data_IF_738859268746
#
_entry.id   IF_738859268746
#
_cell.length_a   1.000
_cell.length_b   1.000
_cell.length_c   1.000
_cell.angle_alpha   90.00
_cell.angle_beta   90.00
_cell.angle_gamma   90.00
#
_symmetry.space_group_name_H-M   'P 1'
#
loop_
_entity.id
_entity.type
_entity.pdbx_description
1 polymer ?
#
# COMPACT_ATOMS: atom_id res chain seq x y z
N UNK A 1 -0.83 -16.62 10.81
CA UNK A 1 -1.52 -16.23 9.76
C UNK A 1 -0.14 -15.77 9.20
N UNK A 2 0.33 -16.03 7.94
CA UNK A 2 1.59 -15.43 7.57
C UNK A 2 1.41 -14.31 7.09
N UNK A 3 2.87 -13.87 6.91
CA UNK A 3 3.10 -12.61 6.91
C UNK A 3 2.31 -11.69 5.24
N UNK A 4 2.63 -12.77 4.53
CA UNK A 4 1.37 -12.17 2.93
C UNK A 4 0.09 -11.79 3.49
N UNK A 5 -0.68 -13.34 3.94
CA UNK A 5 -1.76 -13.16 4.65
C UNK A 5 -2.29 -12.04 5.62
N UNK A 6 -1.09 -11.38 6.01
CA UNK A 6 -1.22 -10.34 6.95
C UNK A 6 -1.36 -9.19 6.33
N UNK A 7 -0.63 -8.16 5.06
CA UNK A 7 -0.89 -7.47 4.55
C UNK A 7 -1.45 -7.50 3.70
N UNK A 8 -2.53 -8.68 3.06
CA UNK A 8 -3.44 -9.02 2.28
C UNK A 8 -4.65 -8.01 3.08
N UNK A 9 -5.26 -8.64 4.20
CA UNK A 9 -6.00 -8.00 5.21
C UNK A 9 -6.03 -6.81 5.82
N UNK A 10 -4.38 -6.45 5.96
CA UNK A 10 -4.11 -4.78 6.09
C UNK A 10 -4.86 -3.85 4.70
N UNK A 11 -4.52 -4.45 3.64
CA UNK A 11 -4.88 -3.85 2.78
C UNK A 11 -6.49 -3.96 1.98
N UNK A 12 -6.72 -4.76 2.50
CA UNK A 12 -8.47 -5.27 2.80
C UNK A 12 -9.19 -4.60 4.12
N UNK A 13 -8.85 -4.18 4.81
CA UNK A 13 -9.81 -4.06 5.85
C UNK A 13 -9.54 -2.59 6.31
N UNK A 14 -7.95 -1.62 6.02
CA UNK A 14 -7.82 -0.17 6.16
C UNK A 14 -7.68 0.12 4.78
N UNK A 15 -7.03 -0.09 3.87
CA UNK A 15 -6.67 0.77 2.88
C UNK A 15 -8.29 0.68 1.78
N UNK A 16 -8.71 -0.57 1.29
CA UNK A 16 -10.13 -0.57 0.47
C UNK A 16 -11.01 -0.35 1.64
N UNK A 17 -11.23 -0.45 2.60
CA UNK A 17 -12.22 -0.01 3.35
C UNK A 17 -12.64 0.96 4.18
N UNK A 18 -11.16 1.99 3.47
CA UNK A 18 -11.07 3.05 4.16
C UNK A 18 -11.41 2.96 5.61
N UNK A 19 -10.78 2.43 6.54
CA UNK A 19 -11.10 2.50 7.72
C UNK A 19 -9.92 2.22 9.04
N UNK A 20 -9.31 3.26 9.50
CA UNK A 20 -8.41 3.63 10.27
C UNK A 20 -8.78 2.65 11.53
N UNK A 21 -9.86 2.32 12.48
CA UNK A 21 -10.27 2.15 13.33
C UNK A 21 -9.34 0.82 13.78
N UNK A 22 -8.64 0.02 12.53
CA UNK A 22 -8.30 -0.99 12.86
C UNK A 22 -6.65 -1.38 12.74
N UNK A 23 -5.99 0.29 12.74
CA UNK A 23 -4.35 0.82 12.36
C UNK A 23 -3.70 0.18 13.33
N UNK A 24 -3.88 0.08 14.81
CA UNK A 24 -2.81 -0.37 15.54
C UNK A 24 -2.64 -2.14 15.57
N UNK A 25 -4.08 -2.52 15.41
CA UNK A 25 -3.93 -4.12 15.07
C UNK A 25 -2.70 -4.39 14.19
N UNK A 26 -2.37 -3.83 13.25
CA UNK A 26 -1.44 -3.93 12.29
C UNK A 26 -0.09 -2.98 12.11
N UNK A 27 0.07 -1.98 12.51
CA UNK A 27 1.24 -1.22 12.82
C UNK A 27 1.47 -0.70 13.88
N UNK A 28 2.91 -1.06 13.92
CA UNK A 28 3.65 -0.78 15.44
C UNK A 28 4.06 0.73 15.37
N UNK A 29 3.85 1.12 17.06
CA UNK A 29 4.33 2.73 17.25
C UNK A 29 5.50 3.20 16.84
N UNK A 30 6.27 2.56 16.29
CA UNK A 30 7.76 2.69 16.30
C UNK A 30 8.08 2.32 14.66
N UNK A 31 6.71 2.71 13.49
CA UNK A 31 6.74 2.18 12.35
C UNK A 31 7.59 3.27 12.07
N UNK A 32 8.56 2.90 11.05
CA UNK A 32 9.20 3.58 9.91
C UNK A 32 8.61 3.82 8.51
N UNK A 33 8.59 5.12 8.33
CA UNK A 33 8.34 5.84 6.79
C UNK A 33 9.41 5.81 6.04
N UNK A 34 9.20 5.25 4.94
CA UNK A 34 10.38 5.90 3.72
C UNK A 34 9.39 6.63 2.24
N UNK A 35 8.25 6.54 2.38
CA UNK A 35 7.17 6.99 1.64
C UNK A 35 7.75 8.68 1.26
N UNK A 36 7.81 8.83 0.55
CA UNK A 36 8.08 10.74 0.01
C UNK A 36 7.27 11.74 0.40
N UNK A 37 5.84 11.17 0.11
CA UNK A 37 4.43 11.52 0.66
C UNK A 37 3.51 11.51 1.78
N UNK A 38 4.24 11.02 2.77
CA UNK A 38 4.03 10.85 4.39
C UNK A 38 5.34 10.81 5.14
N UNK A 39 4.57 11.67 6.18
CA UNK A 39 5.46 11.79 7.80
C UNK A 39 5.57 10.76 8.41
N UNK A 40 6.60 10.04 8.99
CA UNK A 40 7.17 9.20 9.43
C UNK A 40 6.44 8.65 10.57
N UNK A 41 6.64 7.50 10.98
CA UNK A 41 5.54 6.75 12.24
C UNK A 41 4.12 6.83 11.71
N UNK A 42 3.70 6.08 12.98
CA UNK A 42 2.12 5.21 12.70
C UNK A 42 1.28 6.58 12.67
N UNK A 43 1.48 7.69 13.35
CA UNK A 43 0.79 9.26 13.44
C UNK A 43 1.13 9.87 12.11
N UNK A 44 2.18 9.61 11.19
CA UNK A 44 2.58 9.87 9.83
C UNK A 44 1.93 9.25 9.15
N UNK A 45 1.39 8.15 9.50
CA UNK A 45 0.88 7.34 8.27
C UNK A 45 -0.99 7.56 8.23
N UNK A 46 -1.40 7.63 9.75
CA UNK A 46 -2.84 7.84 9.82
C UNK A 46 -3.08 9.09 9.20
N UNK A 47 -2.61 10.63 9.08
CA UNK A 47 -2.58 11.89 8.55
C UNK A 47 -2.29 11.59 7.06
N UNK A 48 -1.87 10.81 6.61
CA UNK A 48 -1.50 10.50 5.45
C UNK A 48 -3.00 10.10 4.58
N UNK A 49 -3.18 8.96 5.24
CA UNK A 49 -4.70 7.80 4.81
C UNK A 49 -5.52 8.69 5.14
N UNK A 50 -5.65 9.50 6.25
CA UNK A 50 -7.04 10.36 5.98
C UNK A 50 -7.39 11.39 4.89
N UNK A 51 -6.48 11.99 4.09
CA UNK A 51 -6.15 12.65 3.01
C UNK A 51 -7.15 11.55 2.19
N UNK A 52 -5.95 10.65 1.98
CA UNK A 52 -5.83 9.71 0.83
C UNK A 52 -7.11 9.20 0.31
N UNK A 53 -7.33 8.52 1.59
CA UNK A 53 -9.48 8.09 1.37
C UNK A 53 -9.97 8.88 0.70
N UNK A 54 -9.46 10.37 0.44
CA UNK A 54 -10.65 11.47 0.01
C UNK A 54 -10.76 11.22 -1.39
N UNK A 55 -9.93 10.60 -1.96
CA UNK A 55 -9.38 10.19 -3.38
C UNK A 55 -10.05 9.19 -4.08
N UNK A 56 -10.70 8.63 -2.42
CA UNK A 56 -11.28 7.30 -2.83
C UNK A 56 -10.31 5.92 -3.57
N UNK A 57 -9.72 5.66 -2.72
CA UNK A 57 -8.65 4.50 -3.70
C UNK A 57 -8.78 3.00 -3.36
N UNK A 58 -8.81 1.90 -4.27
CA UNK A 58 -9.03 0.94 -4.20
C UNK A 58 -8.03 0.26 -4.76
N UNK A 59 -6.95 -0.94 -3.78
CA UNK A 59 -5.80 -1.37 -4.39
C UNK A 59 -6.12 -2.95 -4.54
N UNK A 60 -5.76 -2.97 -6.33
CA UNK A 60 -5.87 -4.07 -6.26
C UNK A 60 -4.76 -5.08 -6.80
N UNK A 61 -4.61 -6.36 -5.95
CA UNK A 61 -3.33 -6.38 -5.89
C UNK A 61 -3.29 -7.72 -6.93
N UNK A 62 -1.96 -7.57 -7.80
CA UNK A 62 -1.39 -7.94 -8.80
C UNK A 62 -0.61 -9.19 -8.40
N UNK A 63 0.54 -9.29 -7.67
CA UNK A 63 1.83 -9.96 -7.42
C UNK A 63 1.96 -9.75 -6.14
N UNK A 64 2.16 -10.63 -4.79
CA UNK A 64 2.45 -10.69 -3.82
C UNK A 64 3.70 -11.57 -3.48
N UNK A 65 5.12 -10.89 -2.79
CA UNK A 65 6.39 -11.77 -2.66
C UNK A 65 6.25 -11.83 -1.50
N UNK A 66 7.33 -12.29 -0.42
CA UNK A 66 8.22 -12.59 0.44
C UNK A 66 9.90 -12.96 0.41
N UNK A 67 10.29 -12.09 1.38
CA UNK A 67 11.38 -12.12 1.34
C UNK A 67 11.94 -13.06 2.25
N UNK A 68 13.65 -13.56 2.34
CA UNK A 68 13.71 -13.49 3.94
C UNK A 68 14.08 -13.07 5.10
N UNK A 69 13.91 -11.60 4.69
CA UNK A 69 14.40 -11.08 6.10
C UNK A 69 12.70 -10.45 6.58
N UNK A 70 11.71 -11.50 5.88
CA UNK A 70 10.45 -10.81 6.82
C UNK A 70 9.71 -9.77 5.83
N UNK A 71 10.22 -9.45 4.99
CA UNK A 71 9.70 -8.23 4.20
C UNK A 71 8.99 -8.85 2.82
N UNK A 72 7.55 -8.18 3.03
CA UNK A 72 6.61 -8.14 1.48
C UNK A 72 6.95 -7.18 0.90
N UNK A 73 6.45 -7.66 -0.26
CA UNK A 73 6.17 -6.76 -1.86
C UNK A 73 5.22 -6.51 -2.22
N UNK A 74 4.23 -6.07 -2.32
CA UNK A 74 3.16 -5.72 -3.18
C UNK A 74 3.35 -4.97 -3.82
N UNK A 75 2.71 -5.90 -6.00
CA UNK A 75 2.61 -5.07 -6.87
C UNK A 75 1.21 -4.74 -7.02
N UNK A 76 0.23 -3.69 -6.81
CA UNK A 76 -1.10 -3.70 -7.46
C UNK A 76 -1.32 -2.15 -8.20
N UNK A 77 -2.45 -1.88 -8.57
CA UNK A 77 -3.20 -1.06 -9.21
C UNK A 77 -3.76 -0.61 -8.39
N UNK A 78 -3.43 0.94 -8.36
CA UNK A 78 -4.48 1.81 -7.07
C UNK A 78 -5.09 2.37 -8.43
N UNK A 79 -6.34 2.48 -8.09
CA UNK A 79 -7.54 3.00 -8.56
C UNK A 79 -7.90 4.57 -7.88
N UNK A 80 -8.53 5.54 -8.79
CA UNK A 80 -9.16 6.70 -7.79
C UNK A 80 -10.14 7.10 -8.63
N UNK A 81 -11.00 8.17 -7.69
CA UNK A 81 -12.26 8.68 -8.32
C UNK A 81 -11.67 9.49 -9.22
N UNK A 82 -12.51 9.62 -10.53
CA UNK A 82 -12.28 10.68 -11.73
C UNK A 82 -11.48 9.62 -12.76
N UNK A 83 -10.98 8.50 -12.43
CA UNK A 83 -10.51 7.53 -13.65
C UNK A 83 -9.10 7.32 -13.55
N UNK A 84 -8.55 7.96 -12.43
CA UNK A 84 -6.81 8.15 -12.12
C UNK A 84 -6.38 7.06 -11.80
N UNK A 85 -5.09 6.54 -12.23
CA UNK A 85 -4.78 5.10 -11.49
C UNK A 85 -3.23 5.62 -11.43
N UNK A 86 -2.61 4.72 -10.34
CA UNK A 86 -1.32 4.62 -10.30
C UNK A 86 -0.87 2.93 -10.14
N UNK A 87 0.35 2.75 -10.64
CA UNK A 87 1.34 1.60 -10.37
C UNK A 87 1.84 1.37 -9.25
N UNK A 88 1.64 0.78 -8.62
CA UNK A 88 2.78 1.02 -7.39
C UNK A 88 3.34 -0.49 -6.82
N UNK A 89 4.38 -0.16 -6.06
CA UNK A 89 4.97 -1.78 -5.79
C UNK A 89 5.44 -0.86 -4.02
N UNK A 90 5.02 -1.52 -3.10
CA UNK A 90 5.07 -1.60 -1.65
C UNK A 90 5.95 -2.51 -1.23
N UNK A 91 6.28 -2.59 -0.16
CA UNK A 91 7.64 -3.30 0.38
C UNK A 91 6.77 -2.89 2.18
N UNK A 92 6.98 -3.68 2.92
CA UNK A 92 6.76 -3.60 4.18
C UNK A 92 7.44 -4.99 5.09
N UNK A 93 8.12 -3.90 5.74
CA UNK A 93 8.74 -5.22 6.81
C UNK A 93 7.53 -5.55 7.98
N UNK A 94 7.99 -7.05 8.27
CA UNK A 94 7.06 -7.42 9.76
C UNK A 94 7.48 -7.44 10.66
N UNK A 95 7.04 -6.88 11.85
CA UNK A 95 8.29 -7.44 12.98
C UNK A 95 7.08 -7.72 14.23
N UNK A 96 6.72 -8.62 14.99
CA UNK A 96 5.98 -9.20 16.02
C UNK A 96 4.99 -9.28 15.60
N UNK A 97 4.38 -9.58 14.33
CA UNK A 97 3.19 -10.01 13.77
C UNK A 97 2.33 -8.08 13.35
N UNK A 98 3.50 -7.32 13.10
CA UNK A 98 2.40 -5.81 12.70
C UNK A 98 4.10 -4.91 11.91
N UNK A 99 3.20 -4.09 10.76
CA UNK A 99 4.07 -3.54 9.96
C UNK A 99 5.14 -2.39 10.80
N UNK A 100 6.29 -2.50 10.57
CA UNK A 100 7.19 -2.03 10.93
C UNK A 100 8.02 -1.04 10.41
N UNK A 101 8.40 -1.30 8.85
CA UNK A 101 8.91 -0.50 7.74
C UNK A 101 8.02 -0.40 6.94
N UNK A 102 8.38 0.63 6.03
CA UNK A 102 7.51 0.68 4.45
C UNK A 102 8.32 1.26 3.65
N UNK A 103 8.76 1.06 2.57
CA UNK A 103 8.88 1.92 1.01
C UNK A 103 7.86 1.52 0.47
N UNK A 104 7.98 2.65 -0.92
CA UNK A 104 6.83 2.12 -2.13
C UNK A 104 7.27 2.98 -3.21
N UNK A 105 7.35 2.21 -4.41
CA UNK A 105 7.46 3.18 -5.56
C UNK A 105 6.51 3.65 -6.63
N UNK A 106 5.85 4.54 -6.75
CA UNK A 106 4.63 5.40 -7.24
C UNK A 106 4.86 5.95 -8.41
N UNK A 107 4.17 5.22 -9.59
CA UNK A 107 4.21 5.48 -11.51
C UNK A 107 2.05 6.17 -11.24
N UNK A 108 2.73 7.07 -11.73
CA UNK A 108 1.30 7.51 -12.24
C UNK A 108 0.86 7.38 -13.27
N UNK A 109 -0.37 6.62 -13.77
CA UNK A 109 -0.77 5.82 -14.98
C UNK A 109 -1.50 6.70 -16.16
N UNK A 110 -1.40 7.05 -17.42
CA UNK A 110 -1.72 7.73 -18.37
C UNK A 110 -2.38 6.69 -19.48
N UNK A 111 -3.49 7.28 -19.89
CA UNK A 111 -4.43 6.62 -21.13
C UNK A 111 -2.91 5.96 -22.03
N UNK A 112 -2.54 6.72 -22.31
CA UNK A 112 -0.90 6.65 -23.52
C UNK A 112 -0.44 5.14 -22.28
N UNK A 113 -0.07 5.55 -21.52
CA UNK A 113 0.24 4.19 -21.01
C UNK A 113 -0.11 2.79 -20.68
N UNK A 114 -1.77 2.65 -21.06
CA UNK A 114 -2.37 1.50 -20.54
C UNK A 114 -2.58 1.12 -21.98
N UNK A 115 -2.15 1.49 -23.56
CA UNK A 115 -2.18 1.10 -24.31
C UNK A 115 -0.76 0.89 -25.65
N UNK A 116 0.06 1.05 -24.87
CA UNK A 116 1.48 1.01 -25.45
C UNK A 116 2.46 0.33 -26.15
N UNK A 117 1.94 -0.94 -25.64
CA UNK A 117 2.64 -2.32 -25.88
C UNK A 117 1.61 -3.28 -25.92
N UNK A 118 0.16 -3.09 -25.90
CA UNK A 118 -0.57 -4.41 -26.22
C UNK A 118 -1.00 -5.32 -25.03
N UNK A 119 0.42 -5.04 -24.07
CA UNK A 119 -0.05 -6.14 -22.68
C UNK A 119 -0.74 -5.30 -21.81
N UNK A 120 -0.78 -4.08 -21.67
CA UNK A 120 -0.76 -3.50 -20.47
C UNK A 120 -0.12 -3.08 -19.12
N UNK A 121 -0.15 -2.48 -18.22
CA UNK A 121 0.69 -2.11 -17.11
C UNK A 121 0.51 -2.98 -16.05
N UNK A 122 -0.12 -4.05 -16.00
CA UNK A 122 -0.03 -4.87 -15.22
C UNK A 122 0.24 -6.53 -15.55
#
# INVERSE_FOLDING_TARGET
MTNKELILKFIDEVFNAHDLSKLDEYMRDDYMQHSVEAQDGKEGFRKFAEGFFQLDPYMDVKKIFESDDNTVAVFFKCSFKGGHAAKVVDMYRIQDGKLAEHWDVVQQLTEEDAVNNGWGSF
#
